data_IF_575540229505
#
_entry.id   IF_575540229505
#
_cell.length_a   1.000
_cell.length_b   1.000
_cell.length_c   1.000
_cell.angle_alpha   90.00
_cell.angle_beta   90.00
_cell.angle_gamma   90.00
#
_symmetry.space_group_name_H-M   'P 1'
#
loop_
_entity.id
_entity.type
_entity.pdbx_description
1 polymer ?
#
# COMPACT_ATOMS: atom_id res chain seq x y z
N UNK A 1 19.12 6.96 -19.61
CA UNK A 1 17.58 6.21 -18.69
C UNK A 1 18.68 5.03 -18.86
N UNK A 2 19.91 4.23 -18.40
CA UNK A 2 20.78 3.53 -18.36
C UNK A 2 21.16 2.60 -16.77
N UNK A 3 20.20 3.10 -16.03
CA UNK A 3 20.50 2.30 -14.56
C UNK A 3 19.51 0.91 -14.36
N UNK A 4 18.74 0.54 -15.18
CA UNK A 4 18.12 -0.39 -15.23
C UNK A 4 18.83 -2.15 -15.76
N UNK A 5 19.97 -1.68 -16.33
CA UNK A 5 20.19 -3.12 -17.20
C UNK A 5 21.45 -3.89 -16.65
N UNK A 6 22.06 -3.37 -15.14
CA UNK A 6 23.26 -4.16 -14.62
C UNK A 6 23.14 -4.79 -13.14
N UNK A 7 21.66 -4.99 -12.83
CA UNK A 7 21.97 -5.91 -11.45
C UNK A 7 20.48 -6.93 -11.97
N UNK A 8 21.44 -8.45 -11.77
CA UNK A 8 20.88 -9.84 -11.49
C UNK A 8 19.77 -9.99 -10.71
N UNK A 9 19.32 -9.39 -9.19
CA UNK A 9 18.28 -9.63 -8.97
C UNK A 9 17.26 -8.30 -9.38
N UNK A 10 17.25 -6.89 -9.77
CA UNK A 10 16.62 -6.30 -10.40
C UNK A 10 15.65 -7.29 -11.90
N UNK A 11 16.53 -8.08 -12.66
CA UNK A 11 15.71 -8.78 -13.43
C UNK A 11 14.66 -10.44 -13.07
N UNK A 12 15.38 -10.33 -11.88
CA UNK A 12 14.56 -11.51 -11.14
C UNK A 12 12.90 -11.29 -11.04
N UNK A 13 13.45 -9.91 -10.76
CA UNK A 13 11.66 -9.28 -10.03
C UNK A 13 11.15 -8.25 -11.08
N UNK A 14 11.89 -8.61 -12.60
CA UNK A 14 10.90 -7.51 -13.56
C UNK A 14 10.08 -8.47 -13.71
N UNK A 15 9.79 -10.34 -13.72
CA UNK A 15 8.71 -10.95 -13.85
C UNK A 15 7.71 -10.91 -12.68
N UNK A 16 7.90 -10.21 -11.28
CA UNK A 16 6.76 -10.17 -10.55
C UNK A 16 6.45 -8.81 -10.16
N UNK A 17 6.61 -7.76 -11.44
CA UNK A 17 5.97 -6.50 -11.04
C UNK A 17 4.61 -6.29 -12.64
N UNK A 18 3.59 -5.82 -11.67
CA UNK A 18 2.80 -5.84 -12.29
C UNK A 18 2.24 -4.44 -12.99
N UNK A 19 2.25 -3.96 -13.86
CA UNK A 19 1.91 -2.18 -14.26
C UNK A 19 0.58 -2.27 -14.87
N UNK A 20 -0.58 -1.73 -14.14
CA UNK A 20 -1.61 -1.77 -15.00
C UNK A 20 -1.99 -0.36 -14.62
N UNK A 21 -2.65 0.59 -16.10
CA UNK A 21 -3.51 1.94 -15.74
C UNK A 21 -4.85 1.56 -15.69
N UNK A 22 -5.05 2.26 -14.60
CA UNK A 22 -6.85 2.00 -13.84
C UNK A 22 -7.52 3.23 -14.34
N UNK A 23 -8.94 3.74 -14.03
CA UNK A 23 -9.52 4.76 -13.79
C UNK A 23 -9.12 5.74 -12.76
N UNK A 24 -8.47 5.01 -11.45
CA UNK A 24 -8.30 5.65 -10.37
C UNK A 24 -6.42 6.28 -10.35
N UNK A 25 -5.66 5.55 -11.78
CA UNK A 25 -4.49 5.94 -11.84
C UNK A 25 -3.45 4.76 -12.54
N UNK A 26 -2.35 5.14 -12.24
CA UNK A 26 -1.19 4.31 -12.52
C UNK A 26 -1.12 3.16 -11.56
N UNK A 27 -1.29 1.79 -11.35
CA UNK A 27 -1.02 0.97 -10.84
C UNK A 27 0.14 0.25 -10.78
N UNK A 28 0.94 0.22 -10.05
CA UNK A 28 2.08 -1.08 -9.85
C UNK A 28 1.66 -1.81 -8.86
N UNK A 29 1.79 -3.57 -8.76
CA UNK A 29 1.97 -4.50 -7.88
C UNK A 29 3.05 -5.25 -8.05
N UNK A 30 3.75 -5.36 -7.08
CA UNK A 30 5.01 -6.15 -6.64
C UNK A 30 4.50 -7.56 -5.84
N UNK A 31 4.50 -8.50 -6.70
CA UNK A 31 3.90 -10.16 -6.40
C UNK A 31 5.27 -10.75 -6.03
N UNK A 32 4.56 -11.59 -4.89
CA UNK A 32 5.73 -12.57 -4.44
C UNK A 32 5.61 -13.94 -5.14
N UNK A 33 6.11 -14.58 -6.03
CA UNK A 33 6.13 -15.62 -6.58
C UNK A 33 7.15 -17.32 -6.44
N UNK A 34 6.57 -16.95 -4.49
CA UNK A 34 7.05 -18.16 -3.79
C UNK A 34 8.39 -18.40 -3.47
N UNK A 35 9.59 -17.83 -3.98
CA UNK A 35 11.09 -17.39 -3.46
C UNK A 35 11.31 -16.66 -2.30
N UNK A 36 9.86 -16.14 -1.75
CA UNK A 36 10.02 -14.95 -0.93
C UNK A 36 11.53 -13.98 -1.18
N UNK A 37 11.45 -13.63 -2.33
CA UNK A 37 12.37 -12.62 -2.67
C UNK A 37 12.16 -11.17 -2.62
N UNK A 38 10.64 -10.87 -2.20
CA UNK A 38 10.23 -9.80 -1.63
C UNK A 38 10.30 -9.04 -0.15
N UNK A 39 9.73 -10.39 0.49
CA UNK A 39 10.20 -9.82 2.08
C UNK A 39 10.59 -11.91 3.01
N UNK A 40 10.89 -11.63 4.18
CA UNK A 40 11.04 -12.85 4.62
C UNK A 40 9.86 -13.45 5.66
N UNK A 41 9.77 -14.41 5.55
CA UNK A 41 8.72 -15.08 6.09
C UNK A 41 8.08 -14.77 7.26
N UNK A 42 6.96 -14.71 7.40
CA UNK A 42 6.06 -13.64 8.81
C UNK A 42 6.46 -12.20 9.23
N UNK A 43 7.46 -11.54 8.29
CA UNK A 43 8.03 -10.38 8.76
C UNK A 43 8.00 -9.23 7.26
N UNK A 44 8.08 -8.20 7.83
CA UNK A 44 8.16 -6.45 7.20
C UNK A 44 9.17 -6.63 6.78
N UNK A 45 10.52 -7.00 7.06
CA UNK A 45 12.16 -6.57 6.50
C UNK A 45 11.87 -6.70 4.65
N UNK A 46 12.26 -5.62 4.33
CA UNK A 46 12.11 -5.84 2.67
C UNK A 46 13.90 -6.60 2.67
N UNK A 47 13.29 -7.57 1.14
CA UNK A 47 14.97 -8.17 0.54
C UNK A 47 15.83 -6.72 -0.09
N UNK A 48 17.32 -6.70 0.11
CA UNK A 48 17.66 -6.30 -0.79
C UNK A 48 17.71 -5.79 -2.47
N UNK A 49 17.15 -7.05 -3.44
CA UNK A 49 16.40 -7.42 -4.21
C UNK A 49 15.13 -5.73 -4.45
N UNK A 50 14.16 -6.35 -3.82
CA UNK A 50 12.98 -5.39 -3.55
C UNK A 50 13.58 -3.50 -3.38
N UNK A 51 14.47 -3.59 -2.08
CA UNK A 51 14.79 -2.07 -2.12
C UNK A 51 15.51 -1.31 -3.35
N UNK A 52 16.36 -2.57 -4.00
CA UNK A 52 16.68 -1.52 -5.60
C UNK A 52 15.92 -1.30 -6.00
N UNK A 53 14.46 -2.17 -6.45
CA UNK A 53 13.07 -1.87 -7.23
C UNK A 53 12.53 -0.77 -7.33
N UNK A 54 12.66 -0.47 -5.53
CA UNK A 54 11.44 0.57 -5.10
C UNK A 54 12.24 1.71 -5.30
N UNK A 55 13.77 1.39 -5.16
CA UNK A 55 14.49 2.98 -5.48
C UNK A 55 14.18 3.28 -7.11
N UNK A 56 14.75 2.38 -8.11
CA UNK A 56 13.89 2.84 -9.15
C UNK A 56 12.77 3.03 -9.50
N UNK A 57 11.72 2.66 -8.82
CA UNK A 57 10.36 3.19 -8.97
C UNK A 57 10.30 4.48 -8.30
N UNK A 58 10.48 4.47 -6.93
CA UNK A 58 10.77 6.24 -6.60
C UNK A 58 11.76 6.89 -7.58
N UNK A 59 12.42 6.67 -8.22
CA UNK A 59 12.96 7.70 -9.94
C UNK A 59 12.06 8.34 -10.65
N UNK A 60 11.15 7.35 -11.09
CA UNK A 60 10.61 7.45 -11.86
C UNK A 60 8.95 8.37 -11.48
N UNK A 61 8.36 7.94 -10.45
CA UNK A 61 7.46 8.51 -9.57
C UNK A 61 7.43 9.95 -8.88
N UNK A 62 9.04 10.04 -8.89
CA UNK A 62 9.57 11.68 -8.25
C UNK A 62 9.13 12.49 -9.47
N UNK A 63 8.99 11.97 -10.70
CA UNK A 63 9.03 13.02 -11.60
C UNK A 63 7.48 13.65 -12.00
N UNK A 64 6.63 12.35 -11.64
CA UNK A 64 4.97 12.53 -11.80
C UNK A 64 4.51 13.41 -10.50
N UNK A 65 4.08 14.17 -11.30
CA UNK A 65 2.65 15.24 -10.32
C UNK A 65 1.98 14.33 -9.34
N UNK A 66 1.50 13.58 -9.58
CA UNK A 66 0.47 12.21 -8.74
C UNK A 66 1.11 12.34 -7.29
N UNK A 67 0.04 11.85 -6.76
CA UNK A 67 0.26 11.57 -5.17
C UNK A 67 0.25 9.80 -5.24
N UNK A 68 1.05 9.48 -4.43
CA UNK A 68 0.98 7.93 -4.22
C UNK A 68 0.15 7.77 -3.37
N UNK A 69 -0.18 6.49 -3.31
CA UNK A 69 -0.93 5.66 -2.59
C UNK A 69 -0.03 4.03 -2.55
N UNK A 70 0.53 3.65 -1.15
CA UNK A 70 1.02 2.78 -1.15
C UNK A 70 0.56 1.74 -0.29
N UNK A 71 -0.06 0.33 -0.72
CA UNK A 71 -0.91 -0.78 -0.26
C UNK A 71 0.24 -1.97 0.04
N UNK A 72 -0.16 -2.83 1.01
CA UNK A 72 0.10 -4.26 1.36
C UNK A 72 -0.77 -5.06 1.77
N UNK A 73 -0.40 -6.17 0.90
CA UNK A 73 -1.58 -7.06 1.11
C UNK A 73 -0.88 -8.37 1.21
N UNK A 74 -1.43 -9.47 2.12
CA UNK A 74 -0.98 -10.44 2.78
C UNK A 74 -1.62 -12.01 2.07
N UNK A 75 -1.10 -13.38 2.08
CA UNK A 75 -2.17 -14.20 2.15
C UNK A 75 -3.08 -14.83 3.43
N UNK A 76 -3.97 -15.33 3.15
CA UNK A 76 -4.72 -15.98 4.33
C UNK A 76 -3.93 -17.05 4.89
N UNK A 77 -2.75 -16.89 4.88
CA UNK A 77 -2.52 -17.87 6.14
C UNK A 77 -2.24 -17.16 7.65
N UNK A 78 -2.65 -17.59 8.57
CA UNK A 78 -3.21 -17.72 9.73
C UNK A 78 -1.79 -17.66 10.78
N UNK A 79 -2.07 -16.52 11.40
CA UNK A 79 -0.72 -16.36 12.55
C UNK A 79 -1.12 -17.37 13.50
N UNK A 80 -0.17 -18.02 14.24
CA UNK A 80 0.03 -18.59 15.64
C UNK A 80 -0.80 -18.24 16.55
N UNK A 81 -1.28 -19.10 17.56
CA UNK A 81 -2.25 -18.84 18.27
C UNK A 81 -1.61 -18.53 19.55
N UNK A 82 -2.09 -16.90 20.09
CA UNK A 82 -1.18 -16.51 20.92
C UNK A 82 -0.55 -15.55 20.32
N UNK A 83 0.09 -15.65 18.85
CA UNK A 83 0.68 -13.70 18.25
C UNK A 83 -0.70 -12.86 18.01
N UNK A 84 0.36 -11.62 18.81
CA UNK A 84 -0.59 -10.31 19.13
C UNK A 84 -0.42 -9.95 17.01
N UNK A 85 -0.06 -10.43 16.03
CA UNK A 85 0.36 -9.79 15.09
C UNK A 85 -0.54 -10.48 13.91
N UNK A 86 -1.31 -10.21 13.35
CA UNK A 86 -2.67 -10.53 12.64
C UNK A 86 -1.60 -10.15 10.81
N UNK A 87 -2.74 -10.26 10.11
CA UNK A 87 -2.68 -10.03 8.79
C UNK A 87 -2.78 -8.58 8.40
N UNK A 88 -3.06 -7.80 9.70
CA UNK A 88 -3.19 -6.50 9.34
C UNK A 88 -2.22 -5.44 9.58
N UNK A 89 -1.79 -5.92 11.14
CA UNK A 89 -0.21 -5.76 10.94
C UNK A 89 0.58 -5.89 10.58
N UNK A 90 0.62 -7.19 9.57
CA UNK A 90 1.71 -7.57 8.95
C UNK A 90 1.43 -6.85 7.35
N UNK A 91 0.51 -6.38 7.15
CA UNK A 91 0.29 -5.74 5.89
C UNK A 91 0.41 -4.62 5.95
N UNK A 92 0.11 -3.75 6.86
CA UNK A 92 0.45 -2.51 7.29
C UNK A 92 1.99 -1.95 7.31
N UNK A 93 2.86 -2.68 8.14
CA UNK A 93 4.37 -2.62 8.38
C UNK A 93 4.68 -3.00 7.11
N UNK A 94 4.40 -4.11 6.19
CA UNK A 94 4.85 -3.73 4.67
C UNK A 94 4.63 -2.56 4.16
N UNK A 95 3.73 -2.14 4.31
CA UNK A 95 3.53 -0.88 3.27
C UNK A 95 4.47 0.43 3.75
N UNK A 96 4.33 0.49 4.85
CA UNK A 96 5.26 1.15 5.86
C UNK A 96 6.59 1.40 5.56
N UNK A 97 7.37 -0.12 5.42
CA UNK A 97 8.66 0.29 4.88
C UNK A 97 8.84 0.09 3.86
N UNK A 98 7.64 -0.06 2.48
CA UNK A 98 7.71 0.16 1.18
C UNK A 98 7.80 1.87 0.83
N UNK A 99 6.67 2.14 1.68
CA UNK A 99 6.79 3.73 1.79
C UNK A 99 8.26 4.33 2.10
N UNK A 100 8.59 4.09 3.15
CA UNK A 100 10.07 4.67 3.68
C UNK A 100 11.50 4.72 2.35
N UNK A 101 11.44 3.57 1.44
CA UNK A 101 12.92 3.62 1.22
C UNK A 101 11.80 4.21 -0.29
N UNK A 102 11.00 4.57 -0.37
CA UNK A 102 10.34 4.98 -1.31
C UNK A 102 10.77 6.66 -1.18
N UNK A 103 10.44 7.47 -0.38
CA UNK A 103 10.45 8.60 0.22
C UNK A 103 12.33 8.84 0.24
N UNK A 104 13.07 7.83 1.10
CA UNK A 104 14.46 8.01 1.35
C UNK A 104 15.07 8.02 0.07
N UNK A 105 14.40 7.18 -1.31
CA UNK A 105 14.92 7.15 -2.57
C UNK A 105 14.19 8.37 -3.80
N UNK A 106 14.02 9.43 -3.22
CA UNK A 106 13.50 10.51 -3.93
C UNK A 106 11.96 11.08 -4.06
N UNK A 107 11.28 10.46 -3.62
CA UNK A 107 10.01 10.73 -3.58
C UNK A 107 10.07 12.51 -2.83
N UNK A 108 9.26 13.19 -3.82
CA UNK A 108 8.46 14.56 -3.03
C UNK A 108 8.16 14.53 -1.68
N UNK A 109 8.68 15.48 -1.09
CA UNK A 109 8.07 15.25 0.77
C UNK A 109 6.36 15.45 0.30
N UNK A 110 6.01 15.05 0.96
CA UNK A 110 4.29 14.48 1.41
C UNK A 110 3.84 14.28 -0.13
N UNK A 111 4.06 13.58 -1.17
CA UNK A 111 4.25 13.25 -2.49
C UNK A 111 3.45 11.49 -1.70
N UNK A 112 3.58 10.85 -1.10
CA UNK A 112 2.98 9.56 -0.17
C UNK A 112 2.06 10.49 0.28
N UNK A 113 0.90 9.82 0.07
CA UNK A 113 -0.43 10.66 0.66
C UNK A 113 -1.32 9.22 1.88
N UNK A 114 -1.18 8.25 1.37
CA UNK A 114 -2.00 7.30 1.69
C UNK A 114 -1.10 5.74 2.23
N UNK A 115 -1.21 5.29 3.37
CA UNK A 115 -0.71 3.93 3.77
C UNK A 115 -1.59 3.14 3.71
N UNK A 116 -2.03 2.00 2.80
CA UNK A 116 -3.25 1.05 3.73
C UNK A 116 -2.93 -0.62 3.22
N UNK A 117 -3.75 -0.72 4.51
CA UNK A 117 -3.59 -2.54 4.74
C UNK A 117 -4.42 -2.52 4.76
N UNK A 118 -4.27 -3.81 3.29
CA UNK A 118 -5.27 -4.70 3.02
C UNK A 118 -5.70 -6.21 3.74
N UNK A 119 -4.78 -6.39 4.42
CA UNK A 119 -4.61 -7.59 4.67
C UNK A 119 -5.03 -9.01 3.53
N UNK A 120 -5.73 -9.77 3.88
CA UNK A 120 -6.06 -10.90 3.32
C UNK A 120 -7.23 -10.70 2.90
N UNK A 121 -8.12 -9.31 2.42
CA UNK A 121 -9.20 -8.97 1.95
C UNK A 121 -9.49 -8.84 0.50
N UNK A 122 -8.42 -8.69 -0.18
CA UNK A 122 -8.36 -8.33 -1.45
C UNK A 122 -7.48 -9.52 -1.88
N UNK A 123 -7.54 -10.39 -2.24
CA UNK A 123 -7.04 -11.39 -3.07
C UNK A 123 -6.37 -11.44 -4.11
N UNK A 124 -4.85 -11.62 -4.98
CA UNK A 124 -4.87 -11.79 -6.94
C UNK A 124 -5.37 -13.18 -6.88
N UNK A 125 -5.40 -13.77 -6.69
CA UNK A 125 -5.89 -15.41 -6.82
C UNK A 125 -7.34 -15.33 -5.85
N UNK A 126 -8.46 -15.25 -6.00
CA UNK A 126 -9.38 -15.41 -5.09
C UNK A 126 -9.55 -17.03 -4.90
N UNK A 127 -9.51 -17.72 -5.54
CA UNK A 127 -9.74 -19.16 -6.12
C UNK A 127 -8.82 -19.63 -5.10
N UNK A 128 -7.41 -19.36 -4.84
CA UNK A 128 -6.52 -20.23 -3.49
C UNK A 128 -5.84 -18.93 -2.85
N UNK A 129 -6.70 -18.74 -1.67
CA UNK A 129 -6.25 -17.76 -0.22
C UNK A 129 -4.60 -17.84 0.12
N UNK A 130 -4.36 -18.80 -0.12
CA UNK A 130 -3.28 -19.02 0.45
C UNK A 130 -2.02 -19.22 -0.66
N UNK A 131 -2.19 -18.61 -1.66
CA UNK A 131 -1.44 -18.53 -2.98
C UNK A 131 -0.29 -17.26 -2.56
N UNK A 132 0.80 -17.77 -2.69
CA UNK A 132 2.01 -16.65 -2.38
C UNK A 132 1.80 -15.67 -3.53
N UNK A 133 1.14 -15.41 -4.35
CA UNK A 133 0.83 -14.23 -5.20
C UNK A 133 0.34 -13.11 -4.72
N UNK A 134 -0.66 -13.45 -3.35
CA UNK A 134 -1.39 -12.94 -2.77
C UNK A 134 -0.53 -11.66 -1.88
N UNK A 135 0.64 -12.15 -1.34
CA UNK A 135 1.58 -11.42 -0.79
C UNK A 135 2.46 -9.87 -1.83
N UNK A 136 1.34 -9.35 -1.98
CA UNK A 136 2.03 -8.05 -2.81
C UNK A 136 2.17 -6.78 -1.97
N UNK A 137 2.61 -5.68 -2.94
CA UNK A 137 2.86 -4.57 -2.45
C UNK A 137 2.02 -3.65 -3.62
N UNK A 138 1.06 -2.88 -3.03
CA UNK A 138 0.72 -2.20 -4.47
C UNK A 138 1.22 -0.88 -4.21
N UNK A 139 1.29 0.27 -5.57
CA UNK A 139 1.67 1.30 -5.61
C UNK A 139 0.95 2.19 -6.65
N UNK A 140 -0.18 3.11 -6.12
CA UNK A 140 -0.71 4.24 -6.68
C UNK A 140 -0.48 5.06 -7.20
N UNK A 141 0.06 5.59 -8.59
CA UNK A 141 -0.03 6.93 -8.65
C UNK A 141 -1.43 7.50 -9.12
N UNK A 142 -1.83 7.90 -8.20
CA UNK A 142 -3.68 8.32 -8.31
C UNK A 142 -3.39 9.45 -9.22
N UNK A 143 -4.13 9.17 -10.15
CA UNK A 143 -4.89 10.11 -11.09
C UNK A 143 -5.09 11.66 -11.10
N UNK A 144 -4.64 12.52 -10.90
CA UNK A 144 -4.75 13.95 -10.40
C UNK A 144 -6.15 14.19 -10.95
N UNK A 145 -6.95 14.24 -9.49
CA UNK A 145 -8.33 14.94 -10.25
C UNK A 145 -7.84 16.32 -10.85
N UNK A 146 -8.41 16.84 -11.90
CA UNK A 146 -8.25 18.03 -12.32
C UNK A 146 -8.74 18.82 -11.64
N UNK A 147 -8.00 19.39 -11.33
CA UNK A 147 -8.13 20.32 -9.70
C UNK A 147 -9.70 20.75 -9.89
N UNK A 148 -10.05 20.26 -8.33
CA UNK A 148 -11.63 20.63 -7.86
C UNK A 148 -11.66 21.82 -8.47
N UNK A 149 -12.47 22.09 -9.26
CA UNK A 149 -12.84 23.90 -9.76
C UNK A 149 -13.41 24.45 -7.69
N UNK A 150 -12.53 25.06 -7.39
CA UNK A 150 -12.49 25.73 -6.24
C UNK A 150 -14.20 25.84 -5.60
N UNK A 151 -14.33 24.61 -4.68
CA UNK A 151 -15.39 24.66 -4.10
C UNK A 151 -16.06 25.72 -4.18
N UNK A 152 -17.05 25.62 -5.05
CA UNK A 152 -18.23 26.74 -4.97
C UNK A 152 -18.17 27.09 -3.13
N UNK A 153 -18.33 28.20 -2.31
CA UNK A 153 -18.05 28.25 -1.07
C UNK A 153 -19.48 28.69 -0.66
N UNK A 154 -20.29 27.18 -0.41
CA UNK A 154 -21.43 26.81 0.17
C UNK A 154 -21.07 28.34 1.45
N UNK A 155 -22.17 28.75 1.95
CA UNK A 155 -21.90 29.91 3.51
C UNK A 155 -22.28 28.86 4.59
N UNK A 156 -21.23 29.28 5.74
CA UNK A 156 -21.05 28.23 7.12
C UNK A 156 -22.49 28.44 7.33
N UNK A 157 -23.56 27.13 7.58
CA UNK A 157 -24.32 26.90 7.96
C UNK A 157 -23.92 26.39 9.38
N UNK A 158 -24.02 27.05 10.78
CA UNK A 158 -23.97 26.64 11.92
C UNK A 158 -24.51 25.61 12.40
N UNK A 159 -24.27 24.20 12.24
CA UNK A 159 -24.54 23.13 13.36
C UNK A 159 -24.02 23.06 14.53
N UNK A 160 -24.39 23.31 15.27
CA UNK A 160 -23.34 23.29 16.59
C UNK A 160 -23.19 22.11 17.28
N UNK A 161 -22.88 22.13 18.68
CA UNK A 161 -22.50 20.70 18.80
C UNK A 161 -23.78 19.94 18.60
N UNK A 162 -24.00 18.59 17.95
CA UNK A 162 -24.57 17.38 18.11
C UNK A 162 -24.70 16.87 19.75
N UNK A 163 -25.28 17.61 20.66
CA UNK A 163 -25.68 16.59 22.05
C UNK A 163 -25.77 15.19 21.73
N UNK A 164 -25.26 14.13 21.90
CA UNK A 164 -25.68 12.40 22.19
C UNK A 164 -26.74 12.74 23.84
N UNK A 165 -27.60 12.46 23.26
CA UNK A 165 -28.88 12.27 24.27
C UNK A 165 -27.98 11.12 25.30
N UNK A 166 -28.64 11.88 26.80
CA UNK A 166 -28.04 10.72 27.87
C UNK A 166 -29.14 9.19 27.80
N UNK A 167 -28.22 8.00 27.96
CA UNK A 167 -29.13 6.89 27.74
C UNK A 167 -30.03 6.77 28.59
N UNK A 168 -30.89 6.39 28.70
CA UNK A 168 -32.32 5.96 29.63
C UNK A 168 -31.41 4.88 30.89
N UNK A 169 -31.79 5.46 32.34
CA UNK A 169 -31.11 4.24 33.47
C UNK A 169 -32.19 3.30 32.62
N UNK A 170 -31.59 1.90 33.29
CA UNK A 170 -33.09 1.12 33.42
C UNK A 170 -33.69 1.03 34.85
N UNK A 171 -34.80 0.59 34.83
CA UNK A 171 -36.15 0.79 36.06
C UNK A 171 -35.90 -0.44 37.01
N UNK A 172 -35.42 0.14 38.42
CA UNK A 172 -35.13 -0.59 39.46
C UNK A 172 -36.43 -2.02 39.14
N UNK A 173 -36.05 -3.52 39.54
CA UNK A 173 -36.82 -4.38 39.91
C UNK A 173 -35.77 -5.25 40.85
#
# INVERSE_FOLDING_TARGET
ARAAQENPEIAQLKDQVIVQVTDAGLVIEVVDKGRNLLFDVSSAALKPGLIALLRNVAGVLAQLPNRIHVGGHTDSRPFPSGSRMTNWELSFQRADAARRVLETSGLRPGQVERVIAYADTQPLVPENPLADENRRLSILAARREAAAAPACEKPAENDGPVSLPPDPLPPPG
#
